data_IF_092991390947
#
_entry.id   IF_092991390947
#
_cell.length_a   1.000
_cell.length_b   1.000
_cell.length_c   1.000
_cell.angle_alpha   90.00
_cell.angle_beta   90.00
_cell.angle_gamma   90.00
#
_symmetry.space_group_name_H-M   'P 1'
#
loop_
_entity.id
_entity.type
_entity.pdbx_description
1 polymer ?
#
# COMPACT_ATOMS: atom_id res chain seq x y z
N UNK A 1 -9.25 -18.97 -35.45
CA UNK A 1 -9.62 -18.01 -36.02
C UNK A 1 -9.98 -17.26 -34.50
N UNK A 2 -8.82 -16.69 -34.08
CA UNK A 2 -9.14 -15.36 -32.74
C UNK A 2 -9.25 -14.25 -32.62
N UNK A 3 -10.02 -14.06 -32.03
CA UNK A 3 -10.55 -12.39 -32.88
C UNK A 3 -9.54 -11.17 -32.32
N UNK A 4 -9.18 -10.92 -33.49
CA UNK A 4 -8.36 -9.22 -33.20
C UNK A 4 -8.51 -8.59 -32.21
N UNK A 5 -7.28 -8.38 -31.07
CA UNK A 5 -7.37 -7.43 -29.74
C UNK A 5 -7.64 -6.00 -30.50
N UNK A 6 -9.00 -5.84 -30.07
CA UNK A 6 -9.98 -4.52 -29.59
C UNK A 6 -8.83 -3.38 -29.36
N UNK A 7 -7.60 -3.44 -28.71
CA UNK A 7 -6.67 -2.58 -28.56
C UNK A 7 -5.76 -2.18 -29.45
N UNK A 8 -5.23 -2.72 -30.60
CA UNK A 8 -4.19 -2.37 -31.55
C UNK A 8 -5.15 -1.22 -32.58
N UNK A 9 -4.60 -0.20 -32.00
CA UNK A 9 -4.61 1.31 -32.72
C UNK A 9 -5.17 2.39 -31.93
N UNK A 10 -5.30 2.32 -30.87
CA UNK A 10 -5.73 3.20 -29.97
C UNK A 10 -4.60 4.26 -29.70
N UNK A 11 -4.69 5.64 -30.01
CA UNK A 11 -3.44 6.51 -29.41
C UNK A 11 -3.39 6.34 -27.91
N UNK A 12 -2.16 6.86 -27.44
CA UNK A 12 -1.95 6.67 -25.62
C UNK A 12 -3.01 7.94 -24.71
N UNK A 13 -3.17 8.86 -25.32
CA UNK A 13 -4.29 9.63 -25.16
C UNK A 13 -5.77 9.30 -25.38
N UNK A 14 -6.05 8.52 -26.26
CA UNK A 14 -7.14 7.43 -26.06
C UNK A 14 -7.54 6.37 -25.07
N UNK A 15 -6.44 5.58 -24.82
CA UNK A 15 -6.41 4.81 -23.64
C UNK A 15 -6.81 5.53 -22.67
N UNK A 16 -5.63 6.87 -22.28
CA UNK A 16 -5.64 7.17 -20.90
C UNK A 16 -7.10 7.91 -20.82
N UNK A 17 -7.85 8.42 -21.67
CA UNK A 17 -8.93 9.34 -21.35
C UNK A 17 -10.32 7.70 -21.11
N UNK A 18 -10.38 6.42 -21.82
CA UNK A 18 -10.87 5.46 -21.69
C UNK A 18 -10.76 5.01 -19.68
N UNK A 19 -9.46 4.79 -19.86
CA UNK A 19 -8.84 4.75 -18.40
C UNK A 19 -9.52 5.60 -17.11
N UNK A 20 -9.67 7.04 -17.75
CA UNK A 20 -10.16 8.20 -16.81
C UNK A 20 -12.06 8.07 -16.60
N UNK A 21 -11.92 7.77 -17.98
CA UNK A 21 -14.10 7.01 -17.86
C UNK A 21 -13.79 6.12 -16.78
N UNK A 22 -13.32 5.36 -16.73
CA UNK A 22 -13.90 3.79 -15.89
C UNK A 22 -13.61 4.21 -14.60
N UNK A 23 -12.21 5.23 -14.23
CA UNK A 23 -11.77 5.14 -12.80
C UNK A 23 -13.05 6.57 -12.49
N UNK A 24 -13.80 7.16 -13.16
CA UNK A 24 -14.86 7.97 -12.51
C UNK A 24 -16.12 7.16 -12.35
N UNK A 25 -16.48 6.38 -13.32
CA UNK A 25 -16.96 5.34 -13.17
C UNK A 25 -17.48 4.57 -11.97
N UNK A 26 -16.39 4.00 -12.09
CA UNK A 26 -16.00 3.05 -10.20
C UNK A 26 -16.37 4.06 -9.13
N UNK A 27 -15.63 5.12 -9.15
CA UNK A 27 -15.36 6.39 -8.00
C UNK A 27 -16.94 6.84 -7.60
N UNK A 28 -18.14 7.08 -9.00
CA UNK A 28 -19.65 7.32 -8.83
C UNK A 28 -20.20 6.61 -8.12
N UNK A 29 -20.04 5.00 -8.75
CA UNK A 29 -20.87 4.21 -8.22
C UNK A 29 -20.43 3.80 -6.55
N UNK A 30 -19.32 3.79 -6.45
CA UNK A 30 -18.84 3.98 -4.65
C UNK A 30 -19.31 4.60 -3.81
N UNK A 31 -19.34 5.78 -4.27
CA UNK A 31 -19.86 7.25 -3.67
C UNK A 31 -21.28 6.79 -3.38
N UNK A 32 -22.10 6.74 -4.53
CA UNK A 32 -23.62 6.20 -4.08
C UNK A 32 -23.91 5.12 -3.36
N UNK A 33 -22.94 4.17 -3.26
CA UNK A 33 -23.33 3.09 -2.30
C UNK A 33 -22.59 3.19 -0.99
N UNK A 34 -21.87 3.94 -0.80
CA UNK A 34 -21.47 4.69 0.39
C UNK A 34 -22.55 5.96 1.14
N UNK A 35 -23.20 6.07 0.45
CA UNK A 35 -23.98 7.33 1.07
C UNK A 35 -25.62 6.79 1.67
N UNK A 36 -25.10 6.14 1.71
CA UNK A 36 -26.32 5.17 2.87
C UNK A 36 -25.78 4.26 4.07
N UNK A 37 -24.50 4.20 4.33
CA UNK A 37 -23.85 3.34 4.92
C UNK A 37 -23.59 4.34 6.49
N UNK A 38 -23.67 3.62 7.55
CA UNK A 38 -23.59 3.99 8.64
C UNK A 38 -21.77 4.25 8.43
N UNK A 39 -21.22 5.19 8.37
CA UNK A 39 -19.56 5.23 8.77
C UNK A 39 -19.34 5.08 9.78
N UNK A 40 -18.99 3.47 10.22
CA UNK A 40 -17.97 3.23 11.16
C UNK A 40 -16.69 4.02 11.20
N UNK A 41 -16.70 5.10 11.83
CA UNK A 41 -15.85 5.73 11.63
C UNK A 41 -14.76 5.19 12.78
N UNK A 42 -13.79 4.46 12.85
CA UNK A 42 -12.85 3.69 13.30
C UNK A 42 -11.87 4.59 13.03
N UNK A 43 -10.79 4.84 14.69
CA UNK A 43 -9.40 6.00 14.75
C UNK A 43 -8.47 4.93 13.86
N UNK A 44 -7.49 5.72 13.14
CA UNK A 44 -6.72 4.72 12.43
C UNK A 44 -5.73 5.49 12.17
N UNK A 45 -4.53 4.66 11.74
CA UNK A 45 -3.21 5.33 11.31
C UNK A 45 -2.96 5.00 9.94
N UNK A 46 -2.28 5.68 8.99
CA UNK A 46 -1.58 5.80 7.45
C UNK A 46 -0.34 5.24 8.01
N UNK A 47 0.14 3.75 7.36
CA UNK A 47 1.34 3.62 7.30
C UNK A 47 1.89 3.83 5.92
N UNK A 48 3.24 4.57 5.58
CA UNK A 48 3.75 5.06 4.64
C UNK A 48 5.28 3.70 5.11
N UNK A 49 4.97 2.56 3.78
CA UNK A 49 6.03 1.76 3.77
C UNK A 49 6.77 2.10 2.52
N UNK A 50 8.39 2.18 2.48
CA UNK A 50 8.97 2.20 1.34
C UNK A 50 9.49 1.23 1.33
N UNK A 51 9.40 0.83 -0.29
CA UNK A 51 9.51 -0.65 -0.83
C UNK A 51 11.30 -0.69 -1.34
N UNK A 52 12.01 0.31 -1.38
CA UNK A 52 13.47 0.26 -1.45
C UNK A 52 13.92 0.46 -0.16
N UNK A 53 13.40 0.58 0.93
CA UNK A 53 14.18 0.97 2.11
C UNK A 53 14.00 -0.19 3.16
N UNK A 54 14.01 -1.47 2.49
CA UNK A 54 13.66 -3.03 3.63
C UNK A 54 15.02 -3.45 3.33
N UNK A 55 15.06 -4.22 4.48
CA UNK A 55 16.10 -5.14 4.71
C UNK A 55 15.89 -6.68 4.69
N UNK A 56 14.56 -6.94 4.48
CA UNK A 56 14.45 -8.11 4.60
C UNK A 56 14.77 -9.51 5.54
N UNK A 57 14.53 -8.74 6.56
CA UNK A 57 15.69 -9.39 7.96
C UNK A 57 14.84 -10.27 8.72
N UNK A 58 13.17 -10.01 8.69
CA UNK A 58 12.36 -10.82 9.51
C UNK A 58 12.14 -9.55 10.77
N UNK A 59 12.79 -8.37 11.28
CA UNK A 59 12.65 -7.66 12.13
C UNK A 59 11.48 -7.22 12.58
N UNK A 60 11.36 -6.55 11.41
CA UNK A 60 9.63 -6.25 11.61
C UNK A 60 8.98 -7.44 12.53
N UNK A 61 8.68 -8.18 11.13
CA UNK A 61 7.95 -9.75 11.46
C UNK A 61 8.05 -10.01 13.01
N UNK A 62 9.01 -10.38 13.73
CA UNK A 62 9.75 -10.67 14.77
C UNK A 62 8.48 -9.77 15.80
N UNK A 63 8.62 -8.44 15.68
CA UNK A 63 7.89 -7.75 16.42
C UNK A 63 6.85 -7.37 16.58
N UNK A 64 5.98 -8.02 15.13
CA UNK A 64 4.72 -7.18 15.15
C UNK A 64 3.51 -8.86 15.04
N UNK A 65 4.45 -9.57 15.71
CA UNK A 65 3.25 -11.49 15.28
C UNK A 65 2.54 -11.59 14.28
N UNK A 66 3.27 -11.40 13.09
CA UNK A 66 2.52 -11.38 11.65
C UNK A 66 2.01 -10.31 11.41
N UNK A 67 2.24 -9.04 11.45
CA UNK A 67 1.64 -7.97 10.86
C UNK A 67 2.38 -7.60 9.77
N UNK A 68 3.63 -7.11 10.04
CA UNK A 68 5.03 -7.27 8.98
C UNK A 68 5.10 -9.05 8.27
N UNK A 69 5.62 -9.17 7.10
CA UNK A 69 5.69 -10.34 6.65
C UNK A 69 6.63 -11.02 7.01
N UNK A 70 7.56 -11.84 6.21
CA UNK A 70 9.11 -11.92 5.81
C UNK A 70 9.32 -11.14 5.62
N UNK A 71 8.93 -10.42 4.48
CA UNK A 71 9.55 -9.46 3.71
C UNK A 71 9.33 -7.90 3.96
N UNK A 72 8.87 -7.57 5.49
CA UNK A 72 8.54 -6.64 6.23
C UNK A 72 7.35 -5.88 5.65
N UNK A 73 6.72 -6.60 4.05
CA UNK A 73 5.35 -6.08 3.73
C UNK A 73 4.28 -6.44 4.81
N UNK A 74 3.31 -4.92 4.95
CA UNK A 74 2.27 -4.90 5.59
C UNK A 74 0.91 -5.49 5.10
N UNK A 75 -0.03 -6.39 5.59
CA UNK A 75 -1.15 -7.12 4.47
C UNK A 75 -1.64 -6.48 3.26
N UNK A 76 -1.67 -7.54 2.95
CA UNK A 76 -2.40 -7.07 1.52
C UNK A 76 -3.30 -6.40 1.03
N UNK A 77 -4.35 -6.68 2.17
CA UNK A 77 -5.81 -6.38 2.37
C UNK A 77 -5.43 -5.30 3.40
N UNK A 78 -4.63 -4.72 3.65
CA UNK A 78 -4.76 -3.14 4.34
C UNK A 78 -4.11 -2.11 3.01
N UNK A 79 -3.82 -2.57 1.87
CA UNK A 79 -2.90 -1.81 0.90
C UNK A 79 -4.26 -0.61 0.49
N UNK A 80 -3.62 0.96 0.36
CA UNK A 80 -4.76 2.10 0.14
C UNK A 80 -3.93 2.47 -0.95
N UNK A 81 -2.86 2.20 -1.37
CA UNK A 81 -2.42 2.95 -2.30
C UNK A 81 -0.75 2.94 -2.27
N UNK A 82 -0.46 3.01 -4.18
CA UNK A 82 1.23 2.79 -4.31
C UNK A 82 1.31 4.24 -5.51
N UNK A 83 2.65 5.14 -4.32
CA UNK A 83 2.85 5.95 -4.73
C UNK A 83 4.33 5.98 -5.53
N UNK A 84 3.86 6.05 -6.87
CA UNK A 84 5.09 5.95 -7.83
C UNK A 84 6.31 6.51 -7.88
N UNK A 85 6.11 8.02 -7.54
CA UNK A 85 7.05 9.09 -7.35
C UNK A 85 7.95 8.84 -6.05
N UNK A 86 7.78 7.86 -5.00
CA UNK A 86 8.35 7.91 -4.10
C UNK A 86 8.72 6.24 -3.83
N UNK A 87 8.14 5.44 -4.83
CA UNK A 87 7.83 4.08 -4.24
C UNK A 87 7.64 3.65 -3.28
N UNK A 88 6.36 3.85 -2.88
CA UNK A 88 6.37 3.99 -1.33
C UNK A 88 4.69 3.28 -1.47
N UNK A 89 4.19 2.40 -0.72
CA UNK A 89 3.15 1.63 -0.15
C UNK A 89 3.03 2.45 0.81
N UNK A 90 1.14 2.89 0.61
CA UNK A 90 0.29 3.34 2.05
C UNK A 90 -0.44 2.53 2.25
N UNK A 91 -0.59 2.31 3.70
CA UNK A 91 -1.73 1.13 4.43
C UNK A 91 -2.16 1.83 5.49
N UNK A 92 -3.18 1.12 5.78
CA UNK A 92 -4.28 1.14 7.07
C UNK A 92 -4.17 0.33 7.86
N UNK A 93 -3.79 1.42 9.04
CA UNK A 93 -3.57 0.39 10.38
C UNK A 93 -4.52 0.95 10.86
N UNK A 94 -5.37 -0.60 11.88
CA UNK A 94 -6.12 0.01 12.67
C UNK A 94 -5.45 0.48 14.00
N UNK A 95 -6.52 0.98 14.83
CA UNK A 95 -6.34 1.85 16.21
C UNK A 95 -5.31 0.95 17.16
N UNK A 96 -5.87 -0.16 17.27
CA UNK A 96 -5.52 -1.45 18.20
C UNK A 96 -4.42 -2.26 18.08
N UNK A 97 -4.00 -2.18 16.57
CA UNK A 97 -2.41 -2.43 16.27
C UNK A 97 -1.25 -1.25 16.08
N UNK A 98 -2.01 -0.25 16.01
CA UNK A 98 -0.68 1.39 16.20
C UNK A 98 0.11 0.94 16.99
N UNK A 99 0.25 0.69 18.30
CA UNK A 99 1.41 0.44 18.78
C UNK A 99 2.08 -1.08 18.65
N UNK A 100 1.77 -1.70 18.10
CA UNK A 100 1.93 -3.05 17.99
C UNK A 100 2.84 -2.88 16.34
N UNK A 101 2.50 -1.74 15.40
CA UNK A 101 2.99 -1.76 13.95
C UNK A 101 4.32 -0.51 14.23
N UNK A 102 4.26 0.11 15.19
CA UNK A 102 5.04 0.94 15.54
C UNK A 102 6.26 0.47 16.16
N UNK A 103 6.45 -0.77 16.83
CA UNK A 103 7.69 -1.43 17.32
C UNK A 103 8.68 -2.18 16.25
N UNK A 104 7.60 -2.40 15.21
CA UNK A 104 8.22 -3.47 13.89
C UNK A 104 8.98 -1.93 12.95
N UNK A 105 8.45 -1.09 13.12
CA UNK A 105 8.58 0.53 12.19
C UNK A 105 9.94 0.90 12.96
N UNK A 106 10.40 0.71 14.24
CA UNK A 106 10.73 0.89 15.37
C UNK A 106 12.30 -0.36 15.44
N UNK A 107 12.15 -1.07 14.88
CA UNK A 107 12.86 -2.62 14.42
C UNK A 107 13.67 -2.38 13.07
N UNK A 108 13.50 -2.33 12.61
CA UNK A 108 13.31 -1.92 10.76
C UNK A 108 14.38 -0.72 10.91
N UNK A 109 13.58 0.41 11.60
CA UNK A 109 14.88 1.76 12.06
C UNK A 109 16.31 1.36 12.51
N UNK A 110 16.02 0.58 13.50
CA UNK A 110 17.36 0.39 14.43
C UNK A 110 18.36 -0.54 13.45
N UNK A 111 17.94 -1.26 12.38
CA UNK A 111 18.74 -2.15 11.81
C UNK A 111 19.07 -1.20 10.39
N UNK A 112 18.38 -0.17 9.62
CA UNK A 112 18.89 0.93 8.92
C UNK A 112 20.18 1.63 9.50
N UNK A 113 20.07 2.11 10.90
CA UNK A 113 21.20 2.62 11.35
C UNK A 113 22.38 1.66 11.47
N UNK A 114 22.09 0.83 12.49
CA UNK A 114 23.30 -0.34 12.46
C UNK A 114 23.87 -0.73 10.91
N UNK A 115 23.29 -0.57 9.49
CA UNK A 115 24.47 -1.09 8.30
C UNK A 115 24.91 -0.11 7.87
N UNK A 116 24.44 1.09 8.60
CA UNK A 116 25.28 2.95 7.92
C UNK A 116 26.43 2.49 9.01
N UNK A 117 26.20 2.33 10.11
CA UNK A 117 27.27 2.44 11.34
C UNK A 117 28.54 1.41 10.57
N UNK A 118 28.52 0.61 9.69
CA UNK A 118 29.22 -0.62 9.76
C UNK A 118 30.21 -0.45 8.38
N UNK A 119 29.42 0.74 7.80
CA UNK A 119 30.14 0.98 6.27
C UNK A 119 31.29 2.21 6.38
N UNK A 120 30.88 2.76 7.67
CA UNK A 120 32.45 4.15 7.96
C UNK A 120 33.43 3.17 9.12
#
# INVERSE_FOLDING_TARGET
>A
MFGKSTLDGLSEASLSASILAIVDYVVGRRRKGLSGAAAVVVPAALLRFEVNHCYFDRAAFNETVGFFDAEDLPPWDTWIAYEVATDSLVSWVPESLRALVQKGVDASRRRLQLAHAKTT
#
